data_IF_391891299611
#
_entry.id   IF_391891299611
#
_cell.length_a   1.000
_cell.length_b   1.000
_cell.length_c   1.000
_cell.angle_alpha   90.00
_cell.angle_beta   90.00
_cell.angle_gamma   90.00
#
_symmetry.space_group_name_H-M   'P 1'
#
loop_
_entity.id
_entity.type
_entity.pdbx_description
1 polymer ?
#
# COMPACT_ATOMS: atom_id res chain seq x y z
N UNK A 1 95.47 -22.09 34.48
CA UNK A 1 95.22 -21.82 33.17
C UNK A 1 93.92 -22.03 32.74
N UNK A 2 92.97 -21.15 32.94
CA UNK A 2 91.26 -20.88 32.50
C UNK A 2 90.82 -20.19 31.75
N UNK A 3 90.36 -21.25 30.65
CA UNK A 3 90.26 -20.79 29.35
C UNK A 3 88.14 -20.50 29.77
N UNK A 4 88.27 -18.92 29.75
CA UNK A 4 87.08 -18.75 29.90
C UNK A 4 86.66 -18.83 28.24
N UNK A 5 84.98 -19.29 27.93
CA UNK A 5 84.70 -19.64 26.70
C UNK A 5 83.23 -18.80 27.05
N UNK A 6 83.34 -17.33 26.04
CA UNK A 6 82.49 -16.35 26.00
C UNK A 6 81.00 -17.07 25.15
N UNK A 7 80.00 -16.70 25.59
CA UNK A 7 78.85 -17.58 24.45
C UNK A 7 78.05 -16.22 24.11
N UNK A 8 78.22 -16.26 22.49
CA UNK A 8 77.90 -15.18 21.97
C UNK A 8 76.19 -15.62 21.82
N UNK A 9 75.04 -14.85 22.11
CA UNK A 9 74.07 -15.23 22.12
C UNK A 9 72.90 -14.50 20.73
N UNK A 10 72.83 -15.07 19.56
CA UNK A 10 72.44 -14.29 18.20
C UNK A 10 70.70 -14.44 18.69
N UNK A 11 70.68 -13.46 18.45
CA UNK A 11 69.09 -12.97 18.34
C UNK A 11 68.51 -12.83 16.71
N UNK A 12 68.00 -14.03 16.59
CA UNK A 12 67.14 -13.97 15.88
C UNK A 12 65.83 -13.07 15.80
N UNK A 13 66.07 -11.86 14.77
CA UNK A 13 64.15 -11.27 15.07
C UNK A 13 63.60 -11.16 13.67
N UNK A 14 62.74 -12.38 13.92
CA UNK A 14 61.80 -12.76 12.82
C UNK A 14 61.03 -11.65 12.75
N UNK A 15 61.02 -10.85 11.98
CA UNK A 15 59.98 -9.67 11.23
C UNK A 15 59.33 -10.83 10.42
N UNK A 16 57.76 -10.44 11.17
CA UNK A 16 56.72 -11.05 10.71
C UNK A 16 55.22 -10.27 9.61
N UNK A 17 55.90 -10.24 8.39
CA UNK A 17 55.15 -9.19 7.40
C UNK A 17 53.67 -10.07 7.45
N UNK A 18 52.91 -9.66 8.02
CA UNK A 18 51.27 -9.97 7.80
C UNK A 18 50.81 -8.91 6.20
N UNK A 19 51.03 -9.81 5.55
CA UNK A 19 50.08 -9.60 4.34
C UNK A 19 48.78 -9.56 4.61
N UNK A 20 48.20 -8.06 5.30
CA UNK A 20 46.89 -8.01 4.87
C UNK A 20 46.55 -8.09 3.29
N UNK A 21 46.10 -9.36 2.86
CA UNK A 21 44.68 -9.60 1.59
C UNK A 21 44.31 -8.47 1.77
N UNK A 22 43.87 -7.56 1.08
CA UNK A 22 42.32 -6.68 0.94
C UNK A 22 41.32 -7.79 0.94
N UNK A 23 40.53 -7.41 1.46
CA UNK A 23 39.39 -8.14 1.88
C UNK A 23 38.76 -7.17 0.32
N UNK A 24 38.25 -8.71 -0.60
CA UNK A 24 37.48 -8.71 -1.35
C UNK A 24 36.40 -7.61 -1.02
N UNK A 25 35.69 -6.63 -1.32
CA UNK A 25 34.72 -5.53 -0.99
C UNK A 25 33.61 -6.49 -2.11
N UNK A 26 33.31 -7.60 -1.40
CA UNK A 26 31.89 -7.92 -1.84
C UNK A 26 31.40 -7.15 -2.59
N UNK A 27 30.72 -7.04 -3.38
CA UNK A 27 29.69 -6.41 -4.49
C UNK A 27 28.65 -6.73 -3.80
N UNK A 28 27.79 -5.88 -2.75
CA UNK A 28 26.73 -5.77 -2.45
C UNK A 28 25.92 -5.73 -3.57
N UNK A 29 25.34 -6.10 -4.51
CA UNK A 29 24.44 -6.14 -5.52
C UNK A 29 23.76 -5.32 -5.10
N UNK A 30 23.62 -4.09 -5.88
CA UNK A 30 22.90 -2.87 -5.52
C UNK A 30 21.71 -3.38 -6.12
N UNK A 31 20.43 -3.60 -5.31
CA UNK A 31 19.08 -4.24 -5.64
C UNK A 31 18.75 -2.55 -6.45
N UNK A 32 18.45 -2.79 -7.67
CA UNK A 32 18.24 -2.00 -8.14
C UNK A 32 16.48 -1.82 -8.59
N UNK A 33 16.35 -0.37 -7.39
CA UNK A 33 14.77 -0.45 -7.85
C UNK A 33 14.26 0.28 -8.56
N UNK A 34 13.08 -0.55 -9.31
CA UNK A 34 12.55 0.28 -10.48
C UNK A 34 11.62 1.48 -10.26
N UNK A 35 11.43 2.71 -10.64
CA UNK A 35 10.52 3.61 -10.90
C UNK A 35 8.81 3.01 -10.53
N UNK A 36 8.36 3.72 -10.00
CA UNK A 36 6.95 4.03 -9.97
C UNK A 36 6.67 3.51 -10.52
N UNK A 37 6.42 3.90 -12.26
CA UNK A 37 5.83 3.56 -13.06
C UNK A 37 5.95 1.83 -13.42
N UNK A 38 7.16 1.82 -13.76
CA UNK A 38 7.51 0.68 -13.58
C UNK A 38 6.86 -0.33 -12.45
N UNK A 39 6.98 -0.14 -11.66
CA UNK A 39 7.19 -1.18 -9.85
C UNK A 39 4.95 -0.75 -10.43
N UNK A 40 4.22 0.01 -10.79
CA UNK A 40 2.67 0.22 -11.28
C UNK A 40 2.29 -0.58 -11.93
N UNK A 41 3.06 -1.17 -13.17
CA UNK A 41 2.74 -1.65 -14.69
C UNK A 41 3.19 -2.73 -14.53
N UNK A 42 3.79 -3.62 -13.71
CA UNK A 42 3.94 -4.89 -13.17
C UNK A 42 3.16 -5.63 -11.99
N UNK A 43 2.88 -4.58 -11.05
CA UNK A 43 1.28 -4.61 -9.91
C UNK A 43 0.16 -5.26 -11.07
N UNK A 44 -0.14 -4.21 -12.01
CA UNK A 44 -1.26 -4.72 -12.90
C UNK A 44 -2.75 -4.80 -11.81
N UNK A 45 -3.39 -6.44 -11.98
CA UNK A 45 -4.54 -6.20 -11.10
C UNK A 45 -3.99 -6.88 -9.62
N UNK A 46 -4.38 -6.58 -8.29
CA UNK A 46 -4.76 -7.10 -6.84
C UNK A 46 -5.75 -7.44 -6.35
N UNK A 47 -5.97 -7.33 -5.16
CA UNK A 47 -6.66 -7.67 -3.99
C UNK A 47 -6.50 -6.43 -2.76
N UNK A 48 -7.78 -6.45 -2.37
CA UNK A 48 -7.12 -5.96 -0.41
C UNK A 48 -7.45 -7.10 0.26
N UNK A 49 -6.56 -7.08 1.42
CA UNK A 49 -7.13 -8.09 2.61
C UNK A 49 -7.85 -7.54 3.12
N UNK A 50 -9.21 -6.99 2.60
CA UNK A 50 -10.34 -6.16 3.72
C UNK A 50 -10.53 -6.80 5.13
N UNK A 51 -10.99 -6.02 6.06
CA UNK A 51 -11.38 -6.18 7.27
C UNK A 51 -10.63 -6.80 7.90
N UNK A 52 -9.58 -7.51 7.76
CA UNK A 52 -8.52 -8.37 8.91
C UNK A 52 -7.32 -6.89 9.54
N UNK A 53 -6.45 -6.93 9.35
CA UNK A 53 -5.43 -5.70 9.98
C UNK A 53 -6.41 -4.18 10.02
N UNK A 54 -7.30 -3.76 9.91
CA UNK A 54 -8.04 -2.28 9.31
C UNK A 54 -9.15 -2.92 10.86
N UNK A 55 -9.81 -3.62 10.61
CA UNK A 55 -10.96 -3.65 11.63
C UNK A 55 -11.20 -4.85 12.22
N UNK A 56 -9.70 -5.76 11.77
CA UNK A 56 -10.54 -7.37 12.83
C UNK A 56 -11.67 -8.19 13.20
N UNK A 57 -12.27 -7.74 11.50
CA UNK A 57 -13.29 -8.60 11.05
C UNK A 57 -13.17 -10.15 11.14
N UNK A 58 -12.08 -10.41 11.01
CA UNK A 58 -11.74 -11.85 10.48
C UNK A 58 -10.14 -11.91 11.64
N UNK A 59 -9.97 -13.68 11.85
CA UNK A 59 -9.01 -13.87 12.92
C UNK A 59 -7.79 -13.82 12.46
N UNK A 60 -6.86 -13.57 12.85
CA UNK A 60 -5.49 -13.13 12.43
C UNK A 60 -4.44 -14.63 12.09
N UNK A 61 -5.40 -15.30 11.59
CA UNK A 61 -4.56 -16.59 11.10
C UNK A 61 -3.63 -16.72 10.01
N UNK A 62 -2.41 -16.87 10.32
CA UNK A 62 -1.51 -16.65 9.07
C UNK A 62 -1.61 -17.80 7.98
N UNK A 63 -2.47 -18.92 8.48
CA UNK A 63 -2.81 -19.97 7.04
C UNK A 63 -3.87 -19.98 6.20
N UNK A 64 -4.90 -19.59 7.14
CA UNK A 64 -5.99 -18.82 6.96
C UNK A 64 -5.41 -17.54 5.53
N UNK A 65 -4.97 -16.72 5.73
CA UNK A 65 -4.59 -15.38 5.40
C UNK A 65 -3.51 -15.78 3.70
N UNK A 66 -2.65 -17.35 3.93
CA UNK A 66 -1.72 -16.94 3.26
C UNK A 66 -1.97 -18.49 2.13
N UNK A 67 -3.29 -18.97 2.62
CA UNK A 67 -4.13 -20.06 1.66
C UNK A 67 -4.90 -18.83 0.43
N UNK A 68 -5.82 -18.02 0.96
CA UNK A 68 -6.04 -16.75 0.79
C UNK A 68 -5.29 -16.15 -0.95
N UNK A 69 -4.01 -15.49 0.37
CA UNK A 69 -3.39 -15.36 -0.85
C UNK A 69 -3.09 -15.89 -1.97
N UNK A 70 -2.96 -16.99 -1.89
CA UNK A 70 -2.69 -18.44 -2.89
C UNK A 70 -3.57 -18.61 -3.97
N UNK A 71 -4.88 -18.71 -3.27
CA UNK A 71 -5.89 -18.39 -4.56
C UNK A 71 -6.41 -17.42 -5.33
N UNK A 72 -5.68 -16.15 -4.71
CA UNK A 72 -5.63 -15.46 -5.78
C UNK A 72 -4.37 -14.83 -6.57
N UNK A 73 -3.16 -15.54 -6.50
CA UNK A 73 -2.24 -15.34 -6.92
C UNK A 73 -2.43 -16.24 -8.59
N UNK A 74 -2.96 -17.81 -7.68
CA UNK A 74 -3.26 -18.91 -8.84
C UNK A 74 -3.82 -18.11 -10.17
N UNK A 75 -4.98 -17.28 -9.95
CA UNK A 75 -5.94 -16.88 -11.20
C UNK A 75 -5.27 -15.67 -11.46
N UNK A 76 -4.20 -14.90 -11.44
CA UNK A 76 -3.42 -14.20 -11.64
C UNK A 76 -3.48 -12.48 -11.18
N UNK A 77 -3.53 -12.29 -9.83
CA UNK A 77 -3.67 -11.12 -9.76
C UNK A 77 -1.72 -11.62 -8.88
N UNK A 78 -1.47 -10.15 -9.09
CA UNK A 78 0.30 -9.84 -8.77
C UNK A 78 0.80 -8.92 -7.58
N UNK A 79 -0.12 -8.45 -6.90
CA UNK A 79 -0.52 -7.92 -5.72
C UNK A 79 -1.44 -8.06 -4.63
N UNK A 80 -0.87 -7.50 -3.42
CA UNK A 80 -2.06 -7.53 -2.39
C UNK A 80 -1.51 -6.29 -1.80
N UNK A 81 -2.96 -5.43 -1.08
CA UNK A 81 -3.05 -4.45 -0.42
C UNK A 81 -3.52 -4.87 0.62
N UNK A 82 -2.83 -4.61 2.01
CA UNK A 82 -3.14 -5.30 3.51
C UNK A 82 -3.50 -4.02 4.02
N UNK A 83 -4.63 -3.62 4.13
CA UNK A 83 -5.21 -2.24 5.13
C UNK A 83 -4.65 -3.05 6.48
N UNK A 84 -4.16 -1.27 7.28
CA UNK A 84 -3.83 -1.82 8.12
C UNK A 84 -3.73 -0.56 9.22
N UNK A 85 -5.01 -0.95 10.04
CA UNK A 85 -5.20 0.28 11.50
C UNK A 85 -3.89 -0.23 12.70
N UNK A 86 -3.06 1.39 12.84
CA UNK A 86 -1.90 1.37 13.50
C UNK A 86 -2.39 2.25 15.14
N UNK A 87 -2.74 3.41 14.41
CA UNK A 87 -3.04 4.30 15.89
C UNK A 87 -4.43 4.12 16.85
N UNK A 88 -5.59 3.41 15.96
CA UNK A 88 -7.04 3.68 16.56
C UNK A 88 -6.96 2.01 16.81
N UNK A 89 -8.02 1.77 17.58
CA UNK A 89 -8.12 0.18 18.35
C UNK A 89 -8.33 -0.88 17.17
N UNK A 90 -7.82 -1.99 17.28
CA UNK A 90 -8.56 -3.15 16.50
C UNK A 90 -8.50 -4.43 17.64
N UNK A 91 -9.87 -4.89 18.01
CA UNK A 91 -10.18 -5.28 18.71
C UNK A 91 -9.45 -5.49 20.18
N UNK A 92 -9.44 -3.91 20.49
CA UNK A 92 -8.91 -2.88 21.96
C UNK A 92 -7.85 -3.15 22.48
N UNK A 93 -6.83 -3.38 21.21
CA UNK A 93 -5.53 -2.71 21.34
C UNK A 93 -5.15 -2.00 20.00
N UNK A 94 -3.97 -1.26 20.30
CA UNK A 94 -3.12 -0.65 19.13
C UNK A 94 -1.82 -1.32 18.39
N UNK A 95 -1.53 -0.42 17.41
CA UNK A 95 0.03 -1.46 16.91
C UNK A 95 0.96 0.07 17.37
N UNK A 96 0.17 0.90 17.19
CA UNK A 96 1.00 2.10 17.63
C UNK A 96 0.78 3.55 19.04
N UNK A 97 1.44 3.70 19.83
CA UNK A 97 1.20 4.71 20.94
C UNK A 97 0.32 6.14 20.29
N UNK A 98 0.19 6.67 21.44
CA UNK A 98 -0.24 8.03 21.01
C UNK A 98 0.68 9.06 20.17
N UNK A 99 2.35 8.75 20.75
CA UNK A 99 2.78 9.91 19.60
C UNK A 99 3.39 8.95 18.34
N UNK A 100 2.95 7.87 17.96
CA UNK A 100 2.90 6.95 16.87
C UNK A 100 4.37 5.75 16.86
N UNK A 101 4.84 5.82 18.37
CA UNK A 101 5.91 4.68 18.15
C UNK A 101 4.89 3.17 17.91
N UNK A 102 5.41 2.28 17.17
CA UNK A 102 5.21 1.18 16.73
C UNK A 102 5.40 0.05 17.65
N UNK A 103 4.85 -0.44 18.09
CA UNK A 103 5.20 -2.01 19.22
C UNK A 103 5.15 -3.34 17.75
N UNK A 104 6.42 -3.48 17.46
CA UNK A 104 6.99 -4.30 16.94
C UNK A 104 6.82 -5.99 17.84
N UNK A 105 6.71 -5.77 19.02
CA UNK A 105 6.00 -7.22 19.59
C UNK A 105 4.91 -7.77 19.62
N UNK A 106 4.04 -6.74 19.30
CA UNK A 106 2.51 -7.04 19.57
C UNK A 106 2.06 -8.60 18.07
N UNK A 107 1.05 -9.02 18.87
CA UNK A 107 0.68 -10.60 17.87
C UNK A 107 0.35 -9.71 16.96
N UNK A 108 -0.36 -8.86 16.57
CA UNK A 108 -1.09 -8.69 15.14
C UNK A 108 -0.29 -8.11 14.11
N UNK A 109 1.25 -7.43 14.81
CA UNK A 109 2.19 -7.48 14.03
C UNK A 109 2.98 -8.38 13.44
N UNK A 110 3.05 -9.06 14.56
CA UNK A 110 3.90 -10.54 14.21
C UNK A 110 3.15 -11.09 12.91
N UNK A 111 1.80 -11.22 12.54
CA UNK A 111 0.75 -12.03 11.63
C UNK A 111 1.32 -11.27 10.68
N UNK A 112 0.97 -10.02 10.92
CA UNK A 112 1.14 -8.82 9.50
C UNK A 112 2.59 -8.97 8.82
N UNK A 113 3.60 -9.42 9.86
CA UNK A 113 4.63 -9.35 8.92
C UNK A 113 4.94 -10.79 8.01
N UNK A 114 4.83 -11.51 9.07
CA UNK A 114 4.31 -12.99 8.54
C UNK A 114 3.28 -13.08 6.92
N UNK A 115 2.52 -12.21 7.10
CA UNK A 115 1.80 -12.09 5.92
C UNK A 115 2.69 -11.74 4.40
N UNK A 116 3.48 -10.27 5.19
CA UNK A 116 3.88 -9.64 4.02
C UNK A 116 5.22 -10.37 3.52
N UNK A 117 6.16 -10.97 4.59
CA UNK A 117 7.14 -11.98 4.14
C UNK A 117 6.30 -13.18 2.98
N UNK A 118 5.32 -14.03 3.20
CA UNK A 118 5.08 -14.87 2.60
C UNK A 118 4.43 -14.57 1.43
N UNK A 119 3.80 -13.50 0.94
CA UNK A 119 3.54 -12.67 -0.38
C UNK A 119 4.66 -11.75 -1.41
N UNK A 120 5.97 -11.62 -0.63
CA UNK A 120 7.30 -11.20 -1.06
C UNK A 120 8.14 -12.16 -1.17
N UNK A 121 8.09 -13.27 -0.76
CA UNK A 121 8.86 -14.86 -1.57
C UNK A 121 7.78 -15.38 -2.39
N UNK A 122 6.94 -14.98 -2.58
CA UNK A 122 5.96 -15.53 -3.81
C UNK A 122 6.29 -14.66 -5.01
N UNK A 123 6.94 -13.29 -5.00
CA UNK A 123 6.85 -12.04 -5.79
C UNK A 123 5.91 -11.42 -6.08
N UNK A 124 5.21 -11.24 -4.92
CA UNK A 124 3.80 -10.54 -5.01
C UNK A 124 4.18 -9.32 -4.45
N UNK A 125 3.55 -7.84 -4.81
CA UNK A 125 3.83 -7.03 -4.51
C UNK A 125 2.67 -6.75 -3.36
N UNK A 126 3.43 -6.39 -2.48
CA UNK A 126 2.58 -5.79 -1.06
C UNK A 126 2.83 -3.96 -1.02
N UNK A 127 1.13 -3.53 -1.05
CA UNK A 127 0.96 -2.37 -0.53
C UNK A 127 0.73 -2.50 1.06
N UNK A 128 1.52 -1.62 1.80
CA UNK A 128 1.24 -1.70 3.08
C UNK A 128 0.95 -0.13 3.49
N UNK A 129 -0.53 0.00 4.13
CA UNK A 129 -0.48 1.35 4.61
C UNK A 129 -1.26 1.64 5.86
N UNK A 130 -1.39 2.89 6.68
CA UNK A 130 -2.25 3.51 7.62
C UNK A 130 -3.60 3.54 7.03
N UNK A 131 -4.73 2.56 7.49
CA UNK A 131 -5.76 2.27 7.11
C UNK A 131 -7.23 3.15 7.42
N UNK A 132 -8.01 3.04 8.74
CA UNK A 132 -8.57 3.89 9.31
C UNK A 132 -8.44 5.00 10.25
N UNK A 133 -7.64 5.30 10.65
CA UNK A 133 -7.39 6.16 11.54
C UNK A 133 -8.23 7.40 11.56
N UNK A 134 -9.51 7.00 12.02
CA UNK A 134 -10.36 7.84 12.40
C UNK A 134 -10.59 8.85 13.43
N UNK A 135 -9.93 8.47 14.47
CA UNK A 135 -9.71 9.27 15.97
C UNK A 135 -7.98 10.67 15.10
N UNK A 136 -7.45 10.35 14.47
CA UNK A 136 -6.42 10.64 13.71
C UNK A 136 -6.80 11.91 12.81
N UNK A 137 -7.52 11.36 11.91
CA UNK A 137 -8.63 12.01 10.40
C UNK A 137 -9.53 13.21 10.77
N UNK A 138 -10.35 12.66 11.93
CA UNK A 138 -11.17 13.77 12.37
C UNK A 138 -10.52 14.97 13.38
N UNK A 139 -9.67 14.67 13.84
CA UNK A 139 -9.04 15.94 14.71
C UNK A 139 -7.88 16.06 14.41
N UNK A 140 -7.25 15.88 13.14
CA UNK A 140 -5.64 16.84 12.25
C UNK A 140 -6.33 17.68 12.84
N UNK A 141 -5.04 18.83 12.89
CA UNK A 141 -5.57 20.20 12.97
C UNK A 141 -4.05 21.19 12.61
N UNK A 142 -3.20 20.18 11.57
CA UNK A 142 -2.33 21.05 11.13
C UNK A 142 -1.08 21.08 12.30
N UNK A 143 -1.26 20.94 13.35
CA UNK A 143 -0.11 21.15 14.59
C UNK A 143 0.95 19.86 14.41
N UNK A 144 1.85 20.68 15.40
CA UNK A 144 2.79 19.68 15.34
C UNK A 144 2.73 18.37 16.43
N UNK A 145 1.80 18.11 17.39
CA UNK A 145 1.44 17.02 17.60
C UNK A 145 1.59 15.89 16.44
N UNK A 146 0.13 15.92 15.89
CA UNK A 146 -0.30 15.34 14.44
C UNK A 146 0.37 15.14 13.66
N UNK A 147 1.09 16.23 13.21
CA UNK A 147 2.33 16.19 12.20
C UNK A 147 3.82 15.18 13.09
N UNK A 148 4.08 15.21 14.04
CA UNK A 148 5.02 14.37 14.87
C UNK A 148 4.36 13.10 14.82
N UNK A 149 3.29 12.70 15.57
CA UNK A 149 2.34 11.62 15.35
C UNK A 149 3.08 10.55 13.84
N UNK A 150 2.34 11.50 12.83
CA UNK A 150 2.50 10.43 11.39
C UNK A 150 3.87 10.54 10.99
N UNK A 151 4.99 11.42 11.23
CA UNK A 151 6.30 11.03 11.22
C UNK A 151 6.50 9.78 11.71
N UNK A 152 6.49 9.75 13.11
CA UNK A 152 6.87 8.67 14.18
C UNK A 152 6.81 7.77 13.53
N UNK A 153 5.07 7.75 13.22
CA UNK A 153 4.78 6.40 12.69
C UNK A 153 5.30 5.96 11.40
N UNK A 154 5.50 6.79 10.05
CA UNK A 154 5.86 6.18 9.32
C UNK A 154 7.61 5.90 9.49
N UNK A 155 8.43 6.75 9.95
CA UNK A 155 9.56 6.46 10.28
C UNK A 155 10.01 5.05 10.81
N UNK A 156 9.35 4.91 11.99
CA UNK A 156 9.77 3.24 12.90
C UNK A 156 8.92 2.88 11.65
N UNK A 157 7.82 2.37 10.77
CA UNK A 157 7.31 1.39 9.82
C UNK A 157 8.54 1.26 8.80
N UNK A 158 9.19 2.40 8.34
CA UNK A 158 9.84 2.36 7.29
C UNK A 158 11.71 2.17 7.55
N UNK A 159 12.24 1.93 8.77
CA UNK A 159 13.31 1.60 9.59
C UNK A 159 13.14 0.38 9.36
N UNK A 160 11.85 -0.22 10.02
CA UNK A 160 11.44 -1.79 10.17
C UNK A 160 11.62 -2.48 8.80
N UNK A 161 11.34 -1.72 8.19
CA UNK A 161 11.21 -2.75 6.74
C UNK A 161 12.56 -2.31 5.78
N UNK A 162 13.00 -1.61 6.24
CA UNK A 162 14.35 -0.77 5.34
C UNK A 162 15.15 -1.80 4.73
N UNK A 163 15.14 -2.90 4.61
CA UNK A 163 16.67 -4.15 4.26
C UNK A 163 14.99 -4.77 2.96
N UNK A 164 13.96 -4.72 3.19
CA UNK A 164 12.84 -5.48 2.22
C UNK A 164 13.07 -4.47 0.46
N UNK A 165 12.79 -5.55 -0.31
CA UNK A 165 13.13 -5.33 -1.66
C UNK A 165 12.31 -4.19 -2.44
N UNK A 166 11.85 -4.13 -3.53
CA UNK A 166 10.73 -3.07 -4.04
C UNK A 166 9.54 -3.88 -4.27
N UNK A 167 9.34 -5.21 -3.89
CA UNK A 167 7.96 -5.80 -3.67
C UNK A 167 6.88 -5.12 -2.67
N UNK A 168 7.90 -4.87 -1.89
CA UNK A 168 7.18 -4.00 -0.21
C UNK A 168 7.42 -2.25 -1.02
N UNK A 169 5.75 -1.52 -1.18
CA UNK A 169 5.22 -0.42 -1.11
C UNK A 169 4.52 0.05 -0.11
N UNK A 170 4.90 1.25 -0.06
CA UNK A 170 3.99 2.13 1.14
C UNK A 170 3.50 2.79 0.99
N UNK A 171 1.99 3.08 1.41
CA UNK A 171 0.65 4.23 1.20
C UNK A 171 0.70 4.73 2.31
N UNK A 172 0.62 6.55 2.46
CA UNK A 172 1.12 7.06 3.52
C UNK A 172 -0.43 7.48 4.22
N UNK A 173 -1.61 7.45 4.17
CA UNK A 173 -2.76 7.67 4.39
C UNK A 173 -3.88 7.02 3.53
N UNK A 174 -4.39 5.69 4.21
CA UNK A 174 -5.78 5.92 3.04
C UNK A 174 -6.94 6.56 3.65
N UNK A 175 -7.50 6.96 2.26
CA UNK A 175 -9.11 7.68 2.45
C UNK A 175 -8.70 8.93 3.34
N UNK A 176 -8.18 10.02 2.86
CA UNK A 176 -8.14 11.35 3.93
C UNK A 176 -9.43 11.79 3.99
N UNK A 177 -10.26 12.08 4.96
CA UNK A 177 -11.39 12.55 5.32
C UNK A 177 -11.47 13.06 6.75
N UNK A 178 -12.62 13.69 6.71
CA UNK A 178 -12.46 14.50 8.29
C UNK A 178 -12.04 16.18 7.88
N UNK A 179 -11.15 16.11 8.73
CA UNK A 179 -10.54 17.36 8.46
C UNK A 179 -9.86 17.36 7.17
N UNK A 180 -9.94 16.49 6.80
CA UNK A 180 -8.92 16.72 5.35
C UNK A 180 -10.30 16.78 4.14
N UNK A 181 -11.58 16.73 4.82
CA UNK A 181 -13.01 17.06 3.77
C UNK A 181 -13.26 16.03 2.98
N UNK A 182 -14.73 16.26 3.37
CA UNK A 182 -15.62 15.02 2.14
C UNK A 182 -16.87 15.78 2.31
N UNK A 183 -17.43 15.31 0.88
CA UNK A 183 -18.65 16.06 0.45
C UNK A 183 -20.46 15.81 1.47
N UNK A 184 -20.68 16.83 1.57
CA UNK A 184 -21.80 16.73 2.33
C UNK A 184 -21.39 16.41 3.86
N UNK A 185 -20.12 17.38 4.01
CA UNK A 185 -19.95 17.69 5.33
C UNK A 185 -19.49 18.81 6.06
N UNK A 186 -18.94 19.19 7.12
CA UNK A 186 -18.95 20.75 7.09
C UNK A 186 -17.85 21.30 6.77
N UNK A 187 -16.66 20.64 6.16
CA UNK A 187 -14.80 20.61 5.95
C UNK A 187 -15.77 20.01 4.37
N UNK A 188 -15.88 21.22 3.47
CA UNK A 188 -15.68 20.67 1.81
C UNK A 188 -14.20 20.05 1.15
N UNK A 189 -14.43 19.18 0.69
CA UNK A 189 -12.71 18.68 -0.14
C UNK A 189 -12.55 19.39 -0.76
N UNK A 190 -12.55 20.08 -1.30
CA UNK A 190 -12.28 21.63 -2.33
C UNK A 190 -11.90 23.14 -1.50
N UNK A 191 -12.05 23.02 -0.21
CA UNK A 191 -11.50 24.23 0.52
C UNK A 191 -9.99 24.36 0.95
N UNK A 192 -9.36 25.28 0.67
CA UNK A 192 -8.53 25.48 0.90
C UNK A 192 -7.37 24.84 1.93
N UNK A 193 -8.28 24.48 3.07
CA UNK A 193 -7.69 24.31 4.10
C UNK A 193 -7.71 22.36 4.00
N UNK A 194 -8.91 21.98 3.37
CA UNK A 194 -8.47 20.37 3.12
C UNK A 194 -7.71 20.15 1.98
N UNK A 195 -7.27 20.74 0.90
CA UNK A 195 -6.19 20.40 -0.04
C UNK A 195 -4.73 20.91 0.69
N UNK A 196 -4.85 21.95 1.49
CA UNK A 196 -3.47 22.04 2.13
C UNK A 196 -3.12 21.04 2.87
N UNK A 197 -3.99 20.66 4.02
CA UNK A 197 -3.99 19.32 4.99
C UNK A 197 -3.49 18.15 4.53
N UNK A 198 -4.53 17.74 3.18
CA UNK A 198 -3.91 16.58 2.75
C UNK A 198 -2.55 16.45 1.94
N UNK A 199 -1.60 17.43 0.94
CA UNK A 199 -0.92 17.89 0.45
C UNK A 199 0.60 17.80 1.25
N UNK A 200 -0.03 18.47 2.90
CA UNK A 200 0.69 18.58 4.05
C UNK A 200 1.41 16.56 4.60
N UNK A 201 0.17 16.02 4.70
CA UNK A 201 0.36 14.78 5.46
C UNK A 201 1.14 13.69 4.30
N UNK A 202 1.11 13.57 2.95
CA UNK A 202 1.55 13.02 2.16
C UNK A 202 2.56 13.72 2.12
N UNK A 203 2.81 15.23 1.98
CA UNK A 203 4.70 15.12 2.28
C UNK A 203 5.43 14.92 3.49
N UNK A 204 4.97 15.02 4.71
CA UNK A 204 5.62 14.88 5.66
C UNK A 204 5.60 12.73 5.94
N UNK A 205 4.31 11.82 5.64
CA UNK A 205 4.81 10.95 5.71
C UNK A 205 5.70 10.19 4.59
N UNK A 206 6.04 11.25 3.37
CA UNK A 206 7.44 10.91 2.22
C UNK A 206 8.26 11.48 2.80
N UNK A 207 8.29 12.54 3.19
CA UNK A 207 9.94 13.14 4.03
C UNK A 207 10.01 11.61 4.96
N UNK A 208 9.45 11.32 6.16
CA UNK A 208 9.57 10.23 7.22
C UNK A 208 10.05 9.26 6.80
N UNK A 209 9.66 8.84 5.64
CA UNK A 209 10.17 7.37 5.21
C UNK A 209 11.13 7.43 4.04
N UNK A 210 12.03 8.63 3.56
CA UNK A 210 12.92 9.47 3.31
C UNK A 210 14.02 9.33 3.86
N UNK A 211 14.03 9.55 5.19
CA UNK A 211 14.78 10.02 6.19
C UNK A 211 15.22 8.96 6.53
N UNK A 212 14.78 7.61 6.42
CA UNK A 212 15.34 6.24 7.01
C UNK A 212 16.57 5.86 5.74
N UNK A 213 16.92 6.40 4.87
CA UNK A 213 17.79 6.64 3.73
C UNK A 213 17.72 4.46 3.24
N UNK A 214 18.53 3.94 3.01
CA UNK A 214 18.91 2.46 2.61
C UNK A 214 17.80 2.42 1.57
N UNK A 215 17.37 1.40 1.69
CA UNK A 215 16.16 1.13 0.21
C UNK A 215 14.90 1.82 0.23
N UNK A 216 14.73 2.36 0.98
CA UNK A 216 13.56 3.79 1.52
C UNK A 216 13.85 4.76 0.34
N UNK A 217 15.04 4.69 0.34
CA UNK A 217 15.11 6.46 -0.65
C UNK A 217 14.61 5.98 -2.22
N UNK A 218 14.31 5.26 -2.71
CA UNK A 218 14.01 4.37 -3.70
C UNK A 218 12.97 3.52 -3.52
N UNK A 219 12.42 3.46 -2.21
CA UNK A 219 11.11 2.83 -2.72
C UNK A 219 9.68 3.32 -3.01
N UNK A 220 9.12 2.73 -4.13
CA UNK A 220 7.90 3.46 -4.03
C UNK A 220 6.45 3.85 -3.16
N UNK A 221 6.73 4.66 -3.07
CA UNK A 221 4.96 5.47 -2.05
C UNK A 221 4.49 6.22 -2.82
N UNK A 222 3.34 5.94 -2.32
CA UNK A 222 1.98 6.29 -2.52
C UNK A 222 1.14 7.46 -1.98
N UNK A 223 0.84 8.29 -2.25
CA UNK A 223 0.22 9.51 -1.51
C UNK A 223 -1.30 9.28 -2.04
N UNK A 224 -2.31 9.85 -1.75
CA UNK A 224 -3.68 9.56 -1.27
C UNK A 224 -4.57 10.84 -2.03
N UNK A 225 -5.64 10.81 -2.36
CA UNK A 225 -6.40 11.93 -2.82
C UNK A 225 -7.42 12.30 -1.35
N UNK A 226 -7.99 13.11 -1.26
CA UNK A 226 -9.27 13.31 -0.08
C UNK A 226 -10.59 12.77 -0.89
N UNK A 227 -11.49 13.28 0.43
CA UNK A 227 -12.96 12.44 0.24
C UNK A 227 -12.95 11.26 0.00
N UNK A 228 -12.29 10.68 1.00
CA UNK A 228 -12.30 8.80 0.76
C UNK A 228 -11.59 8.28 -0.07
N UNK A 229 -10.62 9.28 -0.34
CA UNK A 229 -9.46 8.58 -1.71
C UNK A 229 -9.98 8.93 -2.92
N UNK A 230 -11.17 9.81 -3.17
CA UNK A 230 -12.00 9.47 -4.13
C UNK A 230 -11.28 10.34 -5.29
N UNK A 231 -11.09 9.41 -6.68
CA UNK A 231 -10.44 9.48 -8.12
C UNK A 231 -10.50 10.94 -8.56
N UNK A 232 -11.49 11.65 -8.40
CA UNK A 232 -11.95 12.94 -9.08
C UNK A 232 -11.52 13.70 -8.38
N UNK A 233 -11.22 13.64 -7.10
CA UNK A 233 -10.22 14.37 -6.38
C UNK A 233 -8.76 14.63 -6.67
N UNK A 234 -8.12 13.97 -7.60
CA UNK A 234 -6.28 14.13 -8.02
C UNK A 234 -7.18 15.66 -8.47
N UNK A 235 -7.62 16.05 -9.24
CA UNK A 235 -7.48 17.34 -10.15
C UNK A 235 -7.90 18.39 -8.98
N UNK A 236 -8.46 18.28 -7.85
CA UNK A 236 -8.27 19.76 -6.74
C UNK A 236 -6.75 19.41 -6.39
N UNK A 237 -6.53 17.86 -5.83
CA UNK A 237 -5.56 17.57 -4.57
C UNK A 237 -4.13 18.16 -5.42
N UNK A 238 -3.51 17.72 -6.48
CA UNK A 238 -2.84 17.34 -7.38
C UNK A 238 -3.03 18.51 -8.52
N UNK A 239 -3.60 19.99 -9.11
CA UNK A 239 -3.62 20.17 -9.68
C UNK A 239 -2.40 20.55 -11.35
N UNK A 240 -1.27 20.36 -10.88
CA UNK A 240 -0.12 20.56 -11.04
C UNK A 240 0.99 19.85 -10.06
N UNK A 241 2.28 18.95 -11.05
CA UNK A 241 3.67 18.64 -10.18
C UNK A 241 3.76 19.54 -9.14
N UNK A 242 3.94 21.22 -8.81
CA UNK A 242 4.44 21.47 -8.19
C UNK A 242 3.40 21.27 -6.38
N UNK A 243 2.51 20.95 -6.13
CA UNK A 243 1.46 20.28 -5.26
C UNK A 243 2.02 18.42 -4.68
N UNK A 244 2.86 18.04 -5.72
CA UNK A 244 3.08 16.87 -5.28
C UNK A 244 4.60 16.78 -4.25
N UNK A 245 4.62 15.82 -3.08
CA UNK A 245 6.19 15.91 -2.59
C UNK A 245 6.85 15.48 -3.22
N UNK A 246 7.91 16.27 -2.69
CA UNK A 246 9.04 16.75 -3.90
C UNK A 246 9.11 17.66 -5.15
N UNK A 247 7.67 18.33 -4.93
CA UNK A 247 7.50 19.13 -6.38
C UNK A 247 7.43 18.35 -7.53
N UNK A 248 7.04 16.39 -7.72
CA UNK A 248 7.53 16.11 -8.98
C UNK A 248 8.69 15.36 -9.29
N UNK A 249 9.80 15.79 -8.32
CA UNK A 249 10.80 14.92 -8.90
C UNK A 249 11.58 13.89 -8.20
N UNK A 250 10.96 13.01 -7.26
CA UNK A 250 10.55 11.88 -6.97
C UNK A 250 10.39 10.52 -7.63
N UNK A 251 11.24 10.05 -8.47
CA UNK A 251 10.13 9.08 -9.29
C UNK A 251 10.37 7.72 -8.80
N UNK A 252 9.90 7.55 -7.48
CA UNK A 252 9.32 6.69 -6.73
C UNK A 252 8.11 7.06 -5.85
N UNK A 253 7.56 8.25 -6.55
CA UNK A 253 6.05 8.45 -6.15
C UNK A 253 5.03 7.38 -7.09
N UNK A 254 4.08 7.46 -6.54
CA UNK A 254 2.45 6.86 -7.04
C UNK A 254 1.46 7.42 -6.63
N UNK A 255 0.09 7.65 -7.37
CA UNK A 255 -0.89 8.67 -6.54
C UNK A 255 -1.77 7.07 -6.56
N UNK A 256 -2.06 6.79 -5.10
CA UNK A 256 -3.28 6.04 -5.06
C UNK A 256 -4.98 6.82 -4.82
N UNK A 257 -5.87 6.62 -5.67
CA UNK A 257 -7.21 7.00 -5.69
C UNK A 257 -8.10 5.61 -5.31
N UNK A 258 -9.44 5.88 -5.21
CA UNK A 258 -10.14 5.02 -4.86
C UNK A 258 -11.73 5.37 -5.67
N UNK A 259 -12.18 4.41 -6.45
CA UNK A 259 -13.63 4.52 -6.94
C UNK A 259 -14.90 3.52 -6.52
N UNK A 260 -15.81 4.14 -6.00
CA UNK A 260 -16.94 3.28 -5.73
C UNK A 260 -18.18 4.41 -6.17
N UNK A 261 -17.53 4.77 -7.65
CA UNK A 261 -18.85 6.28 -8.32
C UNK A 261 -19.78 5.13 -9.29
N UNK A 262 -20.88 5.46 -9.27
CA UNK A 262 -21.66 6.39 -8.13
C UNK A 262 -21.88 5.17 -6.93
N UNK A 263 -21.85 5.91 -5.86
CA UNK A 263 -22.33 4.86 -4.42
C UNK A 263 -23.47 4.44 -4.06
N UNK A 264 -24.70 4.78 -5.09
CA UNK A 264 -25.83 4.29 -5.52
C UNK A 264 -25.57 3.16 -6.24
N UNK A 265 -24.81 2.78 -6.88
CA UNK A 265 -24.42 1.44 -7.67
C UNK A 265 -23.11 0.68 -7.31
N UNK A 266 -22.20 1.24 -6.70
CA UNK A 266 -21.05 0.33 -5.45
C UNK A 266 -21.26 -0.11 -4.02
N UNK A 267 -21.95 0.65 -3.53
CA UNK A 267 -21.97 0.69 -2.14
C UNK A 267 -23.14 -0.49 -1.52
N UNK A 268 -23.14 -0.76 -0.43
CA UNK A 268 -23.50 -2.21 0.29
C UNK A 268 -24.66 -1.74 0.22
N UNK A 269 -25.66 -0.40 0.23
CA UNK A 269 -27.26 -0.22 -0.02
C UNK A 269 -27.11 0.21 -1.00
N UNK A 270 -26.47 -0.15 -2.19
CA UNK A 270 -26.60 0.09 -3.79
C UNK A 270 -27.50 -0.27 -4.34
N UNK A 271 -27.85 -0.33 -5.53
CA UNK A 271 -28.64 -0.95 -6.74
C UNK A 271 -28.43 -1.27 -8.24
N UNK A 272 -28.54 -1.90 -9.16
CA UNK A 272 -28.04 -2.33 -10.34
C UNK A 272 -28.53 -1.54 -11.41
N UNK A 273 -29.93 -0.77 -10.94
CA UNK A 273 -30.18 0.53 -11.80
C UNK A 273 -29.85 1.73 -11.86
N UNK A 274 -28.68 2.28 -10.66
CA UNK A 274 -27.91 3.50 -10.56
C UNK A 274 -26.49 2.72 -11.70
N UNK A 275 -26.44 2.14 -12.10
CA UNK A 275 -25.31 1.26 -13.14
C UNK A 275 -24.91 2.68 -13.89
N UNK A 276 -23.89 3.24 -13.99
CA UNK A 276 -23.72 4.28 -15.24
C UNK A 276 -23.37 3.74 -16.20
N UNK A 277 -22.88 2.53 -16.78
CA UNK A 277 -22.56 2.10 -18.18
C UNK A 277 -20.98 2.03 -17.68
N UNK A 278 -20.55 0.80 -18.66
CA UNK A 278 -19.20 0.90 -19.06
C UNK A 278 -18.43 1.65 -19.65
N UNK A 279 -18.77 2.49 -20.24
CA UNK A 279 -18.43 3.83 -21.21
C UNK A 279 -18.00 4.72 -19.99
N UNK A 280 -18.94 5.01 -19.39
CA UNK A 280 -19.25 6.51 -18.14
C UNK A 280 -17.98 6.04 -17.12
N UNK A 281 -17.96 4.34 -16.87
CA UNK A 281 -16.71 4.76 -16.12
C UNK A 281 -15.80 3.90 -16.94
N UNK A 282 -14.92 3.93 -17.75
CA UNK A 282 -13.78 3.52 -18.35
C UNK A 282 -13.47 5.26 -19.12
N UNK A 283 -14.44 6.01 -19.30
CA UNK A 283 -13.90 7.69 -19.32
C UNK A 283 -13.15 7.86 -18.26
N UNK A 284 -14.35 8.21 -17.05
CA UNK A 284 -13.72 8.95 -15.94
C UNK A 284 -11.99 8.00 -15.69
N UNK A 285 -12.23 6.75 -15.74
CA UNK A 285 -11.10 6.41 -15.69
C UNK A 285 -9.56 7.16 -16.57
N UNK A 286 -10.00 6.48 -17.65
CA UNK A 286 -9.36 7.17 -18.45
C UNK A 286 -8.96 9.07 -18.26
N UNK A 287 -9.39 9.70 -17.84
CA UNK A 287 -9.27 11.70 -17.33
C UNK A 287 -8.16 11.44 -16.45
N UNK A 288 -8.35 10.66 -15.32
CA UNK A 288 -7.71 9.99 -14.24
C UNK A 288 -6.16 9.56 -14.53
N UNK A 289 -6.26 9.00 -15.56
CA UNK A 289 -4.70 8.66 -16.11
C UNK A 289 -3.95 9.57 -16.75
N UNK A 290 -5.14 10.35 -17.85
CA UNK A 290 -4.47 11.43 -18.40
C UNK A 290 -3.64 12.61 -17.50
N UNK A 291 -4.49 12.74 -16.62
CA UNK A 291 -3.73 13.72 -15.37
C UNK A 291 -2.96 13.08 -14.25
N UNK A 292 -2.89 11.84 -14.45
CA UNK A 292 -1.20 11.46 -13.84
C UNK A 292 -0.06 11.20 -15.05
N UNK A 293 -0.30 11.15 -16.04
CA UNK A 293 0.69 11.67 -17.30
C UNK A 293 1.26 13.23 -17.12
N UNK A 294 0.03 13.83 -17.14
CA UNK A 294 0.28 14.75 -17.15
C UNK A 294 1.37 15.95 -16.08
N UNK A 295 0.97 14.49 -14.53
CA UNK A 295 1.41 15.11 -13.74
C UNK A 295 3.20 14.71 -13.83
N UNK A 296 3.32 13.20 -14.40
CA UNK A 296 4.27 12.65 -14.82
C UNK A 296 4.81 11.68 -13.32
N UNK A 297 2.92 11.09 -13.16
CA UNK A 297 3.28 10.39 -11.87
C UNK A 297 1.92 8.97 -12.42
N UNK A 298 2.36 8.13 -11.77
CA UNK A 298 1.86 6.50 -11.98
C UNK A 298 0.49 6.19 -11.18
N UNK A 299 -0.61 6.40 -11.86
CA UNK A 299 -1.84 5.62 -10.86
C UNK A 299 -2.05 4.51 -10.44
N UNK A 300 -2.49 4.57 -8.98
CA UNK A 300 -2.75 2.63 -9.03
C UNK A 300 -4.32 3.27 -8.66
N UNK A 301 -5.64 2.64 -8.88
CA UNK A 301 -6.89 2.24 -8.30
C UNK A 301 -7.05 1.11 -6.98
N UNK A 302 -6.32 2.48 -5.78
CA UNK A 302 -6.22 1.10 -4.14
C UNK A 302 -7.57 0.18 -4.14
N UNK A 303 -8.20 0.86 -4.44
CA UNK A 303 -10.10 0.17 -3.92
C UNK A 303 -10.95 0.84 -5.12
N UNK A 304 -12.21 -0.40 -5.37
CA UNK A 304 -12.90 -0.58 -5.75
C UNK A 304 -13.76 -1.93 -6.02
N UNK A 305 -14.80 -2.28 -6.10
CA UNK A 305 -16.21 -3.05 -5.93
C UNK A 305 -17.54 -2.46 -6.04
N UNK A 306 -18.49 -3.71 -5.69
CA UNK A 306 -19.72 -3.82 -6.11
C UNK A 306 -20.13 -4.49 -4.08
N UNK A 307 -20.31 -3.65 -3.62
CA UNK A 307 -21.11 -4.32 -2.41
C UNK A 307 -22.58 -4.34 -2.10
N UNK A 308 -23.15 -5.70 -1.32
CA UNK A 308 -24.19 -5.62 -1.37
C UNK A 308 -24.38 -6.25 0.38
N UNK A 309 -25.59 -5.64 1.59
CA UNK A 309 -26.05 -5.82 2.70
C UNK A 309 -27.02 -7.01 2.47
N UNK A 310 -27.97 -6.80 2.48
CA UNK A 310 -29.59 -7.42 2.24
C UNK A 310 -29.48 -8.41 0.88
N UNK A 311 -29.24 -7.95 -0.29
CA UNK A 311 -29.38 -9.08 -1.52
C UNK A 311 -28.19 -9.18 -2.20
N UNK A 312 -27.20 -10.32 -1.97
CA UNK A 312 -25.76 -10.60 -2.30
C UNK A 312 -25.98 -11.13 -3.68
N UNK A 313 -27.13 -11.30 -3.81
CA UNK A 313 -27.84 -12.38 -5.16
C UNK A 313 -27.62 -10.98 -6.19
N UNK A 314 -28.14 -10.07 -6.38
CA UNK A 314 -28.00 -8.56 -7.08
C UNK A 314 -26.44 -8.61 -7.71
N UNK A 315 -25.49 -8.98 -7.01
CA UNK A 315 -23.98 -9.05 -7.75
C UNK A 315 -23.57 -10.12 -8.34
N UNK A 316 -24.76 -11.01 -8.79
CA UNK A 316 -24.85 -12.38 -9.81
C UNK A 316 -24.93 -11.85 -10.58
N UNK A 317 -24.89 -10.98 -12.01
CA UNK A 317 -25.27 -10.27 -12.96
C UNK A 317 -24.23 -9.64 -13.88
N UNK A 318 -24.33 -10.27 -15.01
CA UNK A 318 -23.75 -9.58 -16.41
C UNK A 318 -23.16 -8.37 -15.78
N UNK A 319 -24.21 -7.27 -15.13
CA UNK A 319 -23.63 -6.01 -15.27
C UNK A 319 -22.86 -5.24 -14.39
N UNK A 320 -22.61 -6.58 -13.28
CA UNK A 320 -21.68 -6.42 -12.10
C UNK A 320 -20.39 -6.95 -12.82
N UNK A 321 -20.44 -7.77 -12.95
CA UNK A 321 -19.06 -8.88 -14.12
C UNK A 321 -19.01 -7.56 -14.97
N UNK A 322 -19.71 -7.23 -15.66
CA UNK A 322 -19.02 -6.08 -16.78
C UNK A 322 -17.89 -4.90 -15.73
N UNK A 323 -19.04 -4.27 -14.53
CA UNK A 323 -18.14 -3.30 -13.87
C UNK A 323 -17.20 -3.70 -13.66
N UNK A 324 -16.71 -4.67 -12.91
CA UNK A 324 -15.19 -4.92 -12.54
C UNK A 324 -14.33 -5.80 -13.50
N UNK A 325 -14.74 -5.93 -14.75
CA UNK A 325 -13.77 -6.29 -15.63
C UNK A 325 -13.39 -4.75 -16.33
N UNK A 326 -14.19 -4.09 -16.75
CA UNK A 326 -14.24 -2.85 -17.26
C UNK A 326 -13.31 -1.97 -16.40
N UNK A 327 -13.31 -2.05 -15.24
CA UNK A 327 -12.47 -0.99 -14.23
C UNK A 327 -11.05 -1.80 -14.77
N UNK A 328 -10.59 -3.18 -14.27
CA UNK A 328 -9.78 -3.40 -14.57
C UNK A 328 -8.94 -3.52 -15.95
N UNK A 329 -9.45 -4.29 -17.00
CA UNK A 329 -9.35 -3.82 -18.40
C UNK A 329 -8.99 -1.84 -18.69
N UNK A 330 -9.41 -1.31 -18.24
CA UNK A 330 -9.49 0.12 -18.37
C UNK A 330 -8.09 0.16 -17.48
N UNK A 331 -7.58 -0.12 -16.56
CA UNK A 331 -6.38 0.21 -15.50
C UNK A 331 -5.31 0.00 -16.72
N UNK A 332 -5.28 -1.51 -17.08
CA UNK A 332 -4.17 -2.10 -17.84
C UNK A 332 -4.29 -1.63 -19.04
N UNK A 333 -4.94 -1.08 -19.85
CA UNK A 333 -4.96 -0.24 -21.04
C UNK A 333 -4.32 1.36 -20.88
N UNK A 334 -4.31 1.81 -19.54
CA UNK A 334 -3.88 3.27 -19.43
C UNK A 334 -2.42 2.97 -18.77
N UNK A 335 -1.98 1.87 -18.19
CA UNK A 335 -1.17 1.67 -17.62
C UNK A 335 -1.06 2.25 -16.13
N UNK A 336 -2.29 1.57 -15.49
CA UNK A 336 -2.75 1.90 -14.11
C UNK A 336 -2.72 0.47 -13.43
N UNK A 337 -2.59 0.48 -12.08
CA UNK A 337 -2.79 -0.88 -11.68
C UNK A 337 -4.52 -0.58 -10.13
N UNK A 338 -5.01 -1.57 -10.27
CA UNK A 338 -6.05 -1.86 -9.65
C UNK A 338 -6.17 -2.88 -8.44
N UNK A 339 -6.91 -2.26 -7.14
CA UNK A 339 -7.04 -3.29 -6.50
C UNK A 339 -8.07 -3.59 -5.66
N UNK A 340 -9.09 -4.57 -6.37
CA UNK A 340 -10.48 -4.72 -5.92
C UNK A 340 -10.50 -4.96 -4.53
N UNK A 341 -11.46 -4.20 -4.10
CA UNK A 341 -11.60 -5.00 -2.79
C UNK A 341 -12.42 -5.75 -2.07
N UNK A 342 -11.61 -6.59 -1.48
CA UNK A 342 -12.14 -8.21 -0.90
C UNK A 342 -12.04 -8.09 0.47
N UNK A 343 -13.46 -8.18 1.08
CA UNK A 343 -13.73 -8.48 2.71
C UNK A 343 -14.58 -9.04 3.28
N UNK A 344 -14.36 -10.52 2.51
CA UNK A 344 -15.25 -12.02 2.98
C UNK A 344 -16.53 -11.65 3.42
N UNK A 345 -17.44 -10.47 3.23
CA UNK A 345 -18.50 -9.59 3.38
C UNK A 345 -19.51 -9.40 2.43
N UNK A 346 -19.89 -7.93 2.38
CA UNK A 346 -20.64 -7.05 1.68
C UNK A 346 -19.80 -7.35 0.04
N UNK A 347 -18.50 -7.02 -0.08
CA UNK A 347 -17.88 -7.08 -1.56
C UNK A 347 -17.01 -8.20 -1.35
N UNK A 348 -17.25 -9.42 -0.69
CA UNK A 348 -16.84 -10.73 -0.17
C UNK A 348 -16.68 -11.45 -1.95
N UNK A 349 -15.46 -11.61 -2.01
CA UNK A 349 -15.45 -12.22 -3.90
C UNK A 349 -15.33 -13.74 -3.69
N UNK A 350 -14.54 -14.19 -2.51
CA UNK A 350 -14.52 -15.81 -2.43
C UNK A 350 -16.01 -16.14 -0.68
N UNK A 351 -15.89 -17.27 -1.24
CA UNK A 351 -16.30 -17.86 -0.20
C UNK A 351 -16.16 -19.50 0.28
N UNK A 352 -16.38 -19.95 1.50
CA UNK A 352 -15.67 -21.41 1.77
C UNK A 352 -14.83 -20.78 3.44
N UNK A 353 -14.04 -22.06 3.24
CA UNK A 353 -13.25 -22.34 4.43
C UNK A 353 -11.84 -22.88 4.26
N UNK A 354 -10.73 -22.64 4.59
CA UNK A 354 -9.92 -23.44 4.75
C UNK A 354 -10.10 -24.95 4.81
N UNK A 355 -11.03 -25.67 5.44
CA UNK A 355 -11.30 -27.07 5.35
C UNK A 355 -11.85 -27.19 4.01
N UNK A 356 -13.32 -26.43 3.79
CA UNK A 356 -14.23 -26.69 2.54
C UNK A 356 -13.17 -26.07 1.39
N UNK A 357 -11.95 -25.94 1.60
CA UNK A 357 -11.69 -24.91 0.23
C UNK A 357 -12.43 -23.75 -0.05
N UNK A 358 -12.01 -22.82 -0.49
CA UNK A 358 -12.53 -21.65 -1.31
C UNK A 358 -12.90 -21.52 -2.27
N UNK A 359 -14.28 -21.23 -3.26
CA UNK A 359 -14.55 -20.73 -4.56
C UNK A 359 -15.21 -19.10 -4.86
N UNK A 360 -15.03 -18.91 -6.33
CA UNK A 360 -15.30 -17.40 -6.58
C UNK A 360 -16.63 -17.49 -6.17
N UNK A 361 -17.15 -16.36 -5.75
CA UNK A 361 -18.56 -15.94 -5.76
C UNK A 361 -18.74 -15.09 -7.34
N UNK A 362 -19.76 -15.95 -7.21
CA UNK A 362 -20.74 -15.35 -8.97
C UNK A 362 -19.79 -15.44 -9.88
N UNK A 363 -19.19 -15.79 -10.11
CA UNK A 363 -18.09 -15.96 -11.52
C UNK A 363 -17.11 -14.73 -11.74
N UNK A 364 -17.40 -13.49 -10.27
CA UNK A 364 -16.53 -12.00 -10.73
C UNK A 364 -15.11 -12.25 -11.09
N UNK A 365 -14.46 -12.55 -10.15
CA UNK A 365 -13.38 -12.68 -10.32
C UNK A 365 -12.73 -13.47 -11.83
N UNK A 366 -12.76 -14.55 -12.22
CA UNK A 366 -12.36 -15.28 -13.16
C UNK A 366 -13.04 -14.36 -14.60
N UNK A 367 -14.18 -13.64 -14.68
CA UNK A 367 -14.96 -13.07 -15.70
C UNK A 367 -14.05 -11.57 -15.67
N UNK A 368 -13.78 -11.65 -14.63
CA UNK A 368 -12.77 -9.81 -14.28
C UNK A 368 -11.36 -9.58 -15.17
N UNK A 369 -10.56 -11.09 -15.37
CA UNK A 369 -9.36 -11.29 -15.49
C UNK A 369 -9.35 -11.68 -16.70
N UNK A 370 -10.63 -12.13 -17.23
CA UNK A 370 -10.51 -13.27 -18.43
C UNK A 370 -9.94 -12.06 -19.81
N UNK A 371 -9.09 -12.40 -20.92
CA UNK A 371 -8.93 -11.97 -21.85
C UNK A 371 -10.33 -12.36 -22.85
N UNK A 372 -10.91 -11.38 -23.84
CA UNK A 372 -11.72 -11.46 -24.65
C UNK A 372 -11.75 -13.12 -25.61
#
# INVERSE_FOLDING_TARGET
MNVKYSTILLFIVLFFVACKNPISSENESIIDFPDATNIILEMGSGINLGNVFDLGAHNFDFYELATIITIYEKVGFKHIRIPTTWMDEVNGSTLADDNGNVDFEHPRFKVLKQVIDFAIQRELYVVLNTHHERSFKANYDGSDYYNSKLRTLWYDIAEYFNDYNHFLIFEILNEPEGAFGHWGTEVSPVSDQALFFTREIMRLGVEAIRATGGNNLKRTVMIATNAYGNHNQIFSVYPTPSQLPGKGQDNYLAIQVHSYDPWEFCGETGDNSAYPGDQITANNMRAVAAHGRKLGIPINYGEFGVGRDDNQQQRNTDLVRNYYRTVVQTAVEEGMSSSVWEDRGWFGLIEGSVESGFTYKYNIVPYMLSEE
#
